data_IF_511115410201
#
_entry.id   IF_511115410201
#
_cell.length_a   1.000
_cell.length_b   1.000
_cell.length_c   1.000
_cell.angle_alpha   90.00
_cell.angle_beta   90.00
_cell.angle_gamma   90.00
#
_symmetry.space_group_name_H-M   'P 1'
#
loop_
_entity.id
_entity.type
_entity.pdbx_description
1 polymer ?
#
# COMPACT_ATOMS: atom_id res chain seq x y z
N UNK A 1 -14.35 3.86 16.14
CA UNK A 1 -14.33 3.21 14.69
C UNK A 1 -15.99 3.60 13.95
N UNK A 2 -17.16 3.40 14.57
CA UNK A 2 -18.24 3.48 13.92
C UNK A 2 -18.27 5.03 12.70
N UNK A 3 -17.52 5.95 13.55
CA UNK A 3 -17.85 7.57 12.79
C UNK A 3 -17.09 7.23 11.48
N UNK A 4 -16.25 6.54 12.01
CA UNK A 4 -14.39 6.50 11.19
C UNK A 4 -15.13 5.43 10.04
N UNK A 5 -15.73 4.32 10.13
CA UNK A 5 -16.23 3.79 8.76
C UNK A 5 -17.58 4.14 8.27
N UNK A 6 -18.33 4.99 9.00
CA UNK A 6 -19.23 5.47 8.45
C UNK A 6 -18.88 6.61 7.39
N UNK A 7 -17.61 7.12 7.18
CA UNK A 7 -17.11 7.86 6.08
C UNK A 7 -16.78 7.28 4.97
N UNK A 8 -16.88 6.36 4.78
CA UNK A 8 -16.77 4.93 3.89
C UNK A 8 -17.49 4.45 3.12
N UNK A 9 -18.89 4.98 3.67
CA UNK A 9 -20.25 4.16 3.24
C UNK A 9 -20.89 4.79 1.93
N UNK A 10 -20.96 3.82 0.91
CA UNK A 10 -21.19 4.83 -0.36
C UNK A 10 -22.77 3.94 -0.62
N UNK A 11 -23.57 4.32 -1.60
CA UNK A 11 -25.14 3.59 -1.94
C UNK A 11 -25.01 2.19 -1.60
N UNK A 12 -24.21 1.61 -2.50
CA UNK A 12 -24.23 0.16 -2.98
C UNK A 12 -23.81 -0.48 -1.61
N UNK A 13 -23.51 0.16 -0.54
CA UNK A 13 -23.26 -0.93 0.62
C UNK A 13 -24.60 -1.03 1.21
N UNK A 14 -24.86 -2.60 1.08
CA UNK A 14 -26.21 -3.14 1.75
C UNK A 14 -26.21 -3.52 2.84
N UNK A 15 -26.84 -2.82 4.05
CA UNK A 15 -26.80 -3.24 5.73
C UNK A 15 -25.48 -1.83 6.35
N UNK A 16 -25.24 -2.75 7.42
CA UNK A 16 -24.00 -1.80 7.99
C UNK A 16 -23.67 -2.54 9.26
N UNK A 17 -22.50 -2.19 9.89
CA UNK A 17 -21.59 -3.02 10.92
C UNK A 17 -22.59 -3.98 11.58
N UNK A 18 -22.13 -4.74 11.97
CA UNK A 18 -22.50 -6.00 12.83
C UNK A 18 -23.20 -6.98 11.74
N UNK A 19 -23.50 -7.42 11.02
CA UNK A 19 -23.77 -8.51 10.32
C UNK A 19 -22.53 -9.69 10.43
N UNK A 20 -23.35 -10.84 9.96
CA UNK A 20 -22.76 -11.45 9.71
C UNK A 20 -21.70 -11.38 7.95
N UNK A 21 -21.79 -10.88 7.23
CA UNK A 21 -21.46 -10.32 6.30
C UNK A 21 -21.57 -9.32 5.99
N UNK A 22 -20.38 -8.54 5.02
CA UNK A 22 -20.72 -7.52 4.13
C UNK A 22 -21.34 -7.43 3.18
N UNK A 23 -22.42 -6.86 2.67
CA UNK A 23 -23.31 -6.78 1.40
C UNK A 23 -22.96 -5.71 0.84
N UNK A 24 -22.30 -5.73 -0.74
CA UNK A 24 -22.22 -4.82 -1.55
C UNK A 24 -23.41 -5.30 -2.83
N UNK A 25 -23.51 -4.56 -3.27
CA UNK A 25 -24.75 -3.90 -4.47
C UNK A 25 -23.95 -4.05 -5.33
N UNK A 26 -23.90 -4.69 -6.82
CA UNK A 26 -23.50 -4.67 -8.01
C UNK A 26 -23.92 -4.08 -9.22
N UNK A 27 -25.41 -3.20 -8.68
CA UNK A 27 -26.31 -2.74 -9.23
C UNK A 27 -25.40 -1.47 -10.59
N UNK A 28 -24.69 -1.11 -9.90
CA UNK A 28 -23.39 0.01 -11.02
C UNK A 28 -22.74 -0.62 -11.84
N UNK A 29 -22.28 -1.93 -11.54
CA UNK A 29 -21.32 -2.62 -12.68
C UNK A 29 -22.35 -3.06 -14.22
N UNK A 30 -23.62 -3.14 -13.92
CA UNK A 30 -24.56 -3.64 -14.85
C UNK A 30 -24.59 -3.02 -16.71
N UNK A 31 -23.71 -1.90 -16.44
CA UNK A 31 -23.31 -1.02 -17.68
C UNK A 31 -22.23 -2.04 -18.48
N UNK A 32 -21.32 -2.59 -17.38
CA UNK A 32 -19.84 -3.48 -17.99
C UNK A 32 -20.38 -4.66 -19.19
N UNK A 33 -19.68 -3.96 -20.04
CA UNK A 33 -20.22 -5.39 -20.97
C UNK A 33 -19.18 -6.82 -20.71
N UNK A 34 -18.27 -6.99 -20.06
CA UNK A 34 -17.72 -8.27 -19.46
C UNK A 34 -16.88 -7.69 -17.94
N UNK A 35 -17.48 -7.72 -17.05
CA UNK A 35 -17.05 -7.16 -15.74
C UNK A 35 -16.04 -8.30 -15.15
N UNK A 36 -14.82 -8.01 -14.89
CA UNK A 36 -13.68 -8.94 -14.10
C UNK A 36 -14.07 -8.29 -12.73
N UNK A 37 -13.81 -9.21 -11.74
CA UNK A 37 -13.81 -8.82 -10.31
C UNK A 37 -11.99 -9.00 -10.17
N UNK A 38 -11.33 -8.39 -9.47
CA UNK A 38 -9.76 -8.32 -9.51
C UNK A 38 -10.00 -8.13 -7.24
N UNK A 39 -8.93 -9.14 -7.18
CA UNK A 39 -8.69 -8.76 -5.57
C UNK A 39 -7.08 -8.74 -5.12
N UNK A 40 -7.05 -7.98 -3.69
CA UNK A 40 -5.36 -7.93 -3.26
C UNK A 40 -6.01 -8.15 -1.93
N UNK A 41 -4.88 -8.89 -1.67
CA UNK A 41 -4.57 -9.26 0.13
C UNK A 41 -3.20 -8.79 0.28
N UNK A 42 -3.10 -8.05 1.09
CA UNK A 42 -1.44 -7.59 1.74
C UNK A 42 -1.59 -7.29 3.46
N UNK A 43 -0.83 -6.93 3.80
CA UNK A 43 -0.53 -6.41 5.03
C UNK A 43 0.62 -5.76 5.08
N UNK A 44 0.82 -5.06 6.55
CA UNK A 44 1.73 -3.83 6.70
C UNK A 44 3.38 -4.27 6.87
N UNK A 45 3.43 -5.22 6.55
CA UNK A 45 4.99 -6.16 6.99
C UNK A 45 5.60 -5.70 8.24
N UNK A 46 6.97 -5.65 8.28
CA UNK A 46 7.44 -5.75 9.88
C UNK A 46 7.19 -3.69 10.00
N UNK A 47 7.12 -3.23 9.50
CA UNK A 47 6.31 -1.05 9.65
C UNK A 47 5.47 -1.35 11.02
N UNK A 48 4.57 -2.46 11.14
CA UNK A 48 3.81 -2.32 12.23
C UNK A 48 4.33 -2.08 13.63
N UNK A 49 5.87 -2.57 13.70
CA UNK A 49 6.56 -2.43 15.27
C UNK A 49 7.08 -0.83 15.02
N UNK A 50 7.03 -0.18 14.06
CA UNK A 50 7.41 1.24 14.37
C UNK A 50 6.03 1.98 14.78
N UNK A 51 5.10 1.44 14.32
CA UNK A 51 3.83 2.11 15.11
C UNK A 51 3.44 1.97 16.53
N UNK A 52 4.20 0.63 16.62
CA UNK A 52 4.38 -0.28 18.26
C UNK A 52 5.11 0.95 19.11
N UNK A 53 6.42 1.51 18.57
CA UNK A 53 7.32 1.70 19.72
C UNK A 53 6.93 3.17 19.84
N UNK A 54 6.49 3.78 18.28
CA UNK A 54 5.86 5.10 18.72
C UNK A 54 4.78 5.36 19.69
N UNK A 55 3.96 4.27 19.69
CA UNK A 55 2.54 4.65 20.40
C UNK A 55 1.63 4.82 19.41
N UNK A 56 2.11 4.83 18.33
CA UNK A 56 1.69 5.79 16.89
C UNK A 56 0.65 5.06 15.61
N UNK A 57 -0.33 4.78 16.04
CA UNK A 57 -1.67 3.69 15.01
C UNK A 57 -2.24 4.03 14.01
N UNK A 58 -2.84 5.54 14.25
CA UNK A 58 -4.01 5.96 13.38
C UNK A 58 -3.30 6.01 11.57
N UNK A 59 -2.15 5.46 11.32
CA UNK A 59 -1.66 5.83 9.97
C UNK A 59 -1.15 4.47 9.56
N UNK A 60 -1.00 3.11 10.36
CA UNK A 60 -0.95 1.75 9.77
C UNK A 60 -1.95 1.12 8.96
N UNK A 61 -2.90 1.30 9.28
CA UNK A 61 -4.40 1.20 8.27
C UNK A 61 -4.42 2.05 7.04
N UNK A 62 -3.91 3.18 6.62
CA UNK A 62 -3.44 3.36 4.93
C UNK A 62 -2.46 2.52 4.55
N UNK A 63 -1.46 2.25 4.79
CA UNK A 63 -0.45 1.37 4.66
C UNK A 63 -1.17 -0.53 3.79
N UNK A 64 -2.05 -0.68 5.04
CA UNK A 64 -2.45 -2.03 4.49
C UNK A 64 -3.70 -1.69 3.55
N UNK A 65 -4.54 -0.82 3.90
CA UNK A 65 -5.34 -0.53 2.44
C UNK A 65 -4.48 -0.08 0.95
N UNK A 66 -3.77 0.64 1.13
CA UNK A 66 -2.58 0.78 -0.07
C UNK A 66 -2.15 -0.13 -0.90
N UNK A 67 -1.49 -0.92 0.13
CA UNK A 67 -1.03 -2.16 -0.53
C UNK A 67 -2.14 -3.02 -1.34
N UNK A 68 -3.26 -3.17 -0.66
CA UNK A 68 -4.68 -3.36 -1.51
C UNK A 68 -4.89 -3.33 -2.93
N UNK A 69 -5.12 -2.14 -2.49
CA UNK A 69 -5.82 -1.29 -3.62
C UNK A 69 -4.94 -0.41 -4.21
N UNK A 70 -3.68 -0.44 -4.18
CA UNK A 70 -2.95 -0.41 -5.36
C UNK A 70 -2.68 -1.39 -6.41
N UNK A 71 -2.90 -2.78 -5.91
CA UNK A 71 -2.54 -3.66 -6.66
C UNK A 71 -3.93 -4.03 -7.91
N UNK A 72 -4.70 -3.79 -7.44
CA UNK A 72 -6.46 -3.40 -7.77
C UNK A 72 -6.12 -2.56 -9.02
N UNK A 73 -5.65 -1.68 -8.54
CA UNK A 73 -5.64 0.05 -9.76
C UNK A 73 -4.66 -0.35 -11.08
N UNK A 74 -3.54 -1.08 -10.33
CA UNK A 74 -2.41 -1.40 -11.17
C UNK A 74 -3.03 -2.59 -12.02
N UNK A 75 -3.59 -3.29 -11.94
CA UNK A 75 -4.46 -4.37 -12.88
C UNK A 75 -5.81 -3.84 -14.02
N UNK A 76 -5.86 -1.86 -13.35
CA UNK A 76 -7.00 -1.78 -14.24
C UNK A 76 -8.26 -1.50 -13.45
N UNK A 77 -8.35 -1.67 -12.51
CA UNK A 77 -9.85 -1.89 -11.29
C UNK A 77 -9.83 -0.75 -10.96
N UNK A 78 -10.76 -0.48 -10.50
CA UNK A 78 -11.97 0.14 -9.19
C UNK A 78 -12.16 -0.51 -8.11
N UNK A 79 -11.36 -0.50 -7.07
CA UNK A 79 -11.81 -1.05 -5.71
C UNK A 79 -13.44 -0.62 -5.25
N UNK A 80 -14.11 -1.54 -4.80
CA UNK A 80 -15.39 -1.80 -4.16
C UNK A 80 -15.13 -1.27 -2.70
N UNK A 81 -14.91 -2.39 -1.93
CA UNK A 81 -14.95 -2.60 -0.88
C UNK A 81 -13.59 -3.20 -0.30
N UNK A 82 -13.34 -3.00 0.94
CA UNK A 82 -12.11 -3.40 1.90
C UNK A 82 -12.46 -4.10 2.90
N UNK A 83 -11.77 -5.33 3.54
CA UNK A 83 -12.14 -6.02 4.74
C UNK A 83 -10.60 -5.65 5.00
N UNK A 84 -10.71 -6.01 6.62
CA UNK A 84 -9.41 -6.26 7.22
C UNK A 84 -9.05 -7.06 8.32
N UNK A 85 -8.16 -7.71 9.08
CA UNK A 85 -8.36 -8.69 9.68
C UNK A 85 -7.24 -8.26 10.89
N UNK A 86 -7.55 -7.80 11.89
CA UNK A 86 -6.76 -7.33 13.00
C UNK A 86 -6.19 -8.60 14.02
N UNK A 87 -4.94 -9.10 13.99
CA UNK A 87 -4.49 -9.91 15.32
C UNK A 87 -3.82 -9.48 16.15
N UNK A 88 -4.30 -9.39 17.50
CA UNK A 88 -3.72 -8.75 18.67
C UNK A 88 -3.42 -9.85 19.77
N UNK A 89 -2.47 -9.24 20.53
CA UNK A 89 -2.16 -10.12 22.14
C UNK A 89 -2.77 -9.95 22.48
N UNK A 90 -3.78 -8.67 22.80
CA UNK A 90 -4.35 -8.12 23.31
C UNK A 90 -5.39 -6.88 23.12
N UNK A 91 -6.50 -7.45 23.34
CA UNK A 91 -7.49 -6.14 22.78
C UNK A 91 -7.58 -4.27 23.52
N UNK A 92 -6.76 -3.45 23.10
CA UNK A 92 -6.79 -2.36 23.12
C UNK A 92 -7.89 -1.39 22.68
N UNK A 93 -9.32 -1.64 22.88
CA UNK A 93 -10.07 -0.67 22.50
C UNK A 93 -9.56 0.70 21.74
N UNK A 94 -9.29 1.72 22.22
CA UNK A 94 -8.42 2.67 21.79
C UNK A 94 -7.60 2.79 20.94
N UNK A 95 -6.54 2.15 20.95
CA UNK A 95 -5.35 1.33 19.97
C UNK A 95 -5.63 0.86 18.77
N UNK A 96 -6.62 -0.18 18.68
CA UNK A 96 -7.90 -0.33 17.79
C UNK A 96 -8.61 0.05 16.95
N UNK A 97 -9.05 1.30 17.61
CA UNK A 97 -10.14 2.56 17.35
C UNK A 97 -8.96 3.37 16.13
N UNK A 98 -7.79 3.34 16.75
CA UNK A 98 -6.74 4.31 15.93
C UNK A 98 -7.01 3.42 14.70
N UNK A 99 -6.10 2.45 14.70
CA UNK A 99 -5.93 1.54 13.80
C UNK A 99 -7.02 1.16 12.71
N UNK A 100 -8.63 1.01 12.84
CA UNK A 100 -9.74 0.79 12.07
C UNK A 100 -9.73 2.22 11.73
N UNK A 101 -9.29 3.61 12.27
CA UNK A 101 -9.66 5.08 11.54
C UNK A 101 -8.38 5.22 10.84
N UNK A 102 -7.35 4.18 10.93
CA UNK A 102 -6.03 4.79 9.52
C UNK A 102 -6.60 3.67 8.61
N UNK A 103 -7.38 2.35 8.95
CA UNK A 103 -7.99 1.79 7.67
C UNK A 103 -9.51 2.62 6.48
N UNK A 104 -10.06 3.03 7.74
CA UNK A 104 -11.11 3.80 7.08
C UNK A 104 -10.78 5.01 6.06
N UNK A 105 -9.70 5.97 6.35
CA UNK A 105 -9.12 6.74 5.94
C UNK A 105 -8.59 6.80 4.67
N UNK A 106 -7.68 5.34 4.78
CA UNK A 106 -7.19 4.45 3.57
C UNK A 106 -8.40 3.95 2.36
N UNK A 107 -9.54 3.28 3.25
CA UNK A 107 -10.54 3.46 2.13
C UNK A 107 -11.17 4.76 1.57
N UNK A 108 -11.20 5.87 1.80
CA UNK A 108 -11.72 6.86 1.77
C UNK A 108 -10.93 7.48 0.70
N UNK A 109 -9.31 7.29 0.31
CA UNK A 109 -8.30 7.69 -0.32
C UNK A 109 -8.71 6.99 -1.40
N UNK A 110 -9.02 5.46 -1.69
CA UNK A 110 -9.32 4.63 -2.38
C UNK A 110 -10.60 4.52 -3.42
N UNK A 111 -11.23 5.11 -2.55
CA UNK A 111 -12.99 5.25 -2.86
C UNK A 111 -13.75 3.90 -2.61
N UNK A 112 -13.17 3.23 -1.85
CA UNK A 112 -13.52 1.62 -1.34
C UNK A 112 -14.52 1.85 -0.10
N UNK A 113 -15.08 1.12 0.15
CA UNK A 113 -15.79 1.15 1.41
C UNK A 113 -15.53 -0.37 2.19
N UNK A 114 -15.24 0.19 3.41
CA UNK A 114 -15.19 -0.56 4.85
C UNK A 114 -15.87 -1.67 5.17
N UNK A 115 -16.70 -2.68 4.90
CA UNK A 115 -18.32 -3.38 4.84
C UNK A 115 -17.54 -4.48 6.06
N UNK A 116 -16.52 -4.22 6.53
CA UNK A 116 -16.46 -5.52 7.57
C UNK A 116 -15.23 -5.51 8.18
N UNK A 117 -14.98 -6.39 8.93
CA UNK A 117 -13.43 -7.11 9.44
C UNK A 117 -13.52 -7.87 10.51
N UNK A 118 -12.53 -8.20 10.79
CA UNK A 118 -12.36 -9.17 12.26
C UNK A 118 -11.25 -8.67 13.01
N UNK A 119 -11.36 -8.44 14.47
CA UNK A 119 -10.08 -8.35 15.53
C UNK A 119 -9.82 -9.15 16.23
N UNK A 120 -9.02 -10.40 16.06
CA UNK A 120 -8.87 -11.35 16.86
C UNK A 120 -7.68 -11.63 18.16
N UNK A 121 -8.28 -12.28 19.11
CA UNK A 121 -7.10 -11.97 20.39
C UNK A 121 -6.09 -13.38 20.06
N UNK A 122 -5.11 -12.94 20.61
CA UNK A 122 -4.18 -14.37 20.50
C UNK A 122 -3.94 -14.44 21.84
N UNK A 123 -4.39 -14.77 22.89
CA UNK A 123 -3.36 -14.74 24.29
C UNK A 123 -2.48 -15.80 24.52
N UNK A 124 -1.25 -15.57 24.66
CA UNK A 124 -0.53 -16.42 24.55
C UNK A 124 0.61 -16.87 23.78
N UNK A 125 0.10 -16.86 21.99
CA UNK A 125 0.29 -16.67 20.53
C UNK A 125 0.98 -15.34 20.61
N UNK A 126 0.60 -13.86 21.34
CA UNK A 126 1.34 -12.65 20.75
C UNK A 126 1.67 -12.35 21.91
N UNK A 127 2.44 -11.66 22.21
CA UNK A 127 2.93 -10.54 23.41
C UNK A 127 1.45 -9.45 23.62
N UNK A 128 1.23 -9.31 24.84
CA UNK A 128 -0.38 -8.40 24.71
C UNK A 128 -0.17 -7.02 23.90
N UNK A 129 1.31 -6.61 23.93
CA UNK A 129 1.12 -5.17 23.14
C UNK A 129 1.52 -5.41 21.56
N UNK A 130 1.32 -6.66 21.33
CA UNK A 130 1.82 -6.66 19.82
C UNK A 130 1.15 -7.11 18.74
N UNK A 131 0.38 -6.36 17.66
CA UNK A 131 -0.83 -7.11 16.56
C UNK A 131 0.22 -7.14 15.28
N UNK A 132 -1.04 -7.69 14.27
CA UNK A 132 -0.77 -7.72 13.14
C UNK A 132 -1.80 -7.22 11.97
N UNK A 133 -1.56 -6.62 10.99
CA UNK A 133 -2.57 -5.66 10.35
C UNK A 133 -2.79 -6.43 9.01
N UNK A 134 -3.70 -7.25 8.57
CA UNK A 134 -3.88 -7.48 7.23
C UNK A 134 -5.24 -7.04 6.36
N UNK A 135 -5.33 -6.99 5.24
CA UNK A 135 -6.38 -6.59 4.46
C UNK A 135 -6.62 -7.30 3.08
N UNK A 136 -7.87 -7.27 3.06
CA UNK A 136 -8.48 -7.77 1.66
C UNK A 136 -9.25 -6.47 0.97
N UNK A 137 -8.60 -6.25 -0.19
CA UNK A 137 -10.05 -5.84 -0.98
C UNK A 137 -10.26 -6.79 -2.87
N UNK A 138 -11.03 -5.78 -2.70
CA UNK A 138 -11.87 -6.21 -3.94
C UNK A 138 -12.60 -5.10 -4.82
N UNK A 139 -11.79 -5.11 -6.09
CA UNK A 139 -12.42 -4.08 -6.74
C UNK A 139 -13.06 -4.90 -8.25
N UNK A 140 -13.09 -4.16 -9.02
CA UNK A 140 -13.87 -4.08 -10.66
C UNK A 140 -13.54 -3.54 -11.85
N UNK A 141 -13.29 -4.26 -12.94
CA UNK A 141 -13.36 -3.23 -14.01
C UNK A 141 -13.87 -4.06 -15.40
N UNK A 142 -14.30 -3.88 -16.76
CA UNK A 142 -14.37 -4.16 -17.46
C UNK A 142 -13.72 -4.92 -18.11
N UNK A 143 -13.81 -5.97 -19.09
CA UNK A 143 -12.48 -7.06 -19.13
C UNK A 143 -11.55 -6.16 -20.33
N UNK A 144 -12.12 -4.91 -21.22
CA UNK A 144 -11.07 -4.29 -22.45
C UNK A 144 -10.70 -3.00 -21.09
N UNK A 145 -10.26 -3.36 -20.18
CA UNK A 145 -10.02 -2.18 -19.24
C UNK A 145 -8.85 -2.93 -18.59
N UNK A 146 -8.36 -4.28 -18.47
CA UNK A 146 -7.49 -4.94 -17.98
C UNK A 146 -5.91 -4.25 -18.00
N UNK A 147 -5.48 -3.76 -17.59
CA UNK A 147 -3.95 -3.43 -17.71
C UNK A 147 -3.06 -5.03 -17.68
N UNK A 148 -2.83 -5.29 -19.13
CA UNK A 148 -2.06 -6.44 -19.00
C UNK A 148 -0.31 -7.03 -19.57
N UNK A 149 -0.26 -4.96 -19.87
CA UNK A 149 1.16 -5.39 -20.77
C UNK A 149 0.85 -5.45 -22.09
N UNK A 150 0.29 -6.43 -22.81
CA UNK A 150 0.37 -7.20 -24.10
C UNK A 150 0.65 -6.20 -25.38
N UNK A 151 -0.25 -5.31 -25.01
CA UNK A 151 -0.07 -4.25 -25.62
C UNK A 151 1.07 -2.95 -25.55
N UNK A 152 2.32 -2.98 -25.25
CA UNK A 152 3.62 -2.41 -25.40
C UNK A 152 4.21 -2.46 -26.57
N UNK A 153 4.51 -1.66 -26.76
CA UNK A 153 5.74 -1.25 -28.15
C UNK A 153 6.74 -0.90 -27.72
N UNK A 154 8.13 -1.16 -28.47
CA UNK A 154 9.17 -0.46 -28.50
C UNK A 154 8.81 1.38 -28.51
N UNK A 155 9.63 1.90 -27.94
CA UNK A 155 9.53 3.25 -27.09
C UNK A 155 8.47 3.86 -27.05
N UNK A 156 7.41 2.91 -26.39
CA UNK A 156 6.74 3.57 -24.87
C UNK A 156 7.41 3.82 -23.74
N UNK A 157 6.77 4.45 -23.52
CA UNK A 157 7.49 5.95 -22.52
C UNK A 157 7.02 5.54 -20.96
N UNK A 158 7.79 5.08 -19.79
CA UNK A 158 7.79 4.60 -18.56
C UNK A 158 7.81 6.06 -17.50
N UNK A 159 6.50 6.47 -16.81
CA UNK A 159 6.25 7.61 -15.94
C UNK A 159 5.96 6.57 -14.28
N UNK A 160 7.04 7.42 -13.58
CA UNK A 160 6.88 7.31 -12.17
C UNK A 160 6.10 7.90 -11.60
N UNK A 161 5.50 7.71 -10.61
CA UNK A 161 4.55 7.92 -9.58
C UNK A 161 4.97 8.25 -8.52
N UNK A 162 5.45 9.44 -8.10
CA UNK A 162 6.46 9.46 -6.49
C UNK A 162 5.85 8.84 -5.97
N UNK A 163 6.47 7.93 -4.38
CA UNK A 163 6.50 7.70 -3.24
C UNK A 163 6.27 8.62 -2.35
N UNK A 164 5.98 8.68 -1.22
CA UNK A 164 5.97 9.00 0.12
C UNK A 164 7.18 9.01 1.01
N UNK A 165 7.92 8.01 0.20
CA UNK A 165 8.91 7.12 1.49
C UNK A 165 9.27 5.89 1.33
N UNK A 166 9.18 5.28 2.27
CA UNK A 166 9.60 3.96 2.26
C UNK A 166 8.31 3.15 2.15
N UNK A 167 7.22 3.99 1.88
CA UNK A 167 5.94 3.02 1.68
C UNK A 167 5.45 1.76 2.98
N UNK A 168 5.35 0.61 2.41
CA UNK A 168 5.17 -0.56 3.39
C UNK A 168 6.60 -1.69 3.22
N UNK A 169 7.31 -1.66 2.49
CA UNK A 169 8.18 -2.24 2.06
C UNK A 169 10.15 -1.83 2.52
N UNK A 170 10.83 -2.75 2.79
CA UNK A 170 12.15 -2.67 3.40
C UNK A 170 12.64 -2.85 4.59
N UNK A 171 11.44 -2.70 5.22
CA UNK A 171 11.22 -2.73 6.79
C UNK A 171 11.93 -3.62 7.83
N UNK A 172 12.63 -4.74 6.84
CA UNK A 172 13.67 -5.41 7.78
C UNK A 172 14.98 -4.94 7.52
N UNK A 173 15.07 -4.13 6.67
CA UNK A 173 16.21 -3.64 6.10
C UNK A 173 16.37 -2.33 7.05
N UNK A 174 15.32 -1.18 6.74
CA UNK A 174 15.54 -0.32 7.56
C UNK A 174 15.73 -0.37 8.97
N UNK A 175 15.02 -1.33 9.84
CA UNK A 175 15.16 -1.73 11.42
C UNK A 175 17.12 -2.38 11.71
N UNK A 176 17.39 -2.81 10.82
CA UNK A 176 18.89 -3.23 10.72
C UNK A 176 20.07 -1.74 10.77
N UNK A 177 19.40 -1.13 9.70
CA UNK A 177 20.02 0.32 9.71
C UNK A 177 20.27 1.38 10.71
N UNK A 178 19.17 1.62 11.25
CA UNK A 178 18.96 2.75 12.17
C UNK A 178 18.54 1.78 13.28
N UNK A 179 18.90 2.74 14.74
CA UNK A 179 18.44 1.93 15.88
C UNK A 179 17.14 2.43 16.37
N UNK A 180 16.29 1.27 16.38
CA UNK A 180 14.87 1.04 16.59
C UNK A 180 14.71 1.62 17.74
N UNK A 181 15.05 2.35 18.98
CA UNK A 181 14.95 3.05 20.06
C UNK A 181 13.81 4.20 20.21
N UNK A 182 12.78 4.00 20.93
CA UNK A 182 12.33 5.62 20.61
C UNK A 182 13.11 7.14 20.90
N UNK A 183 14.32 7.22 21.19
CA UNK A 183 15.02 8.08 21.20
C UNK A 183 15.50 8.33 19.99
N UNK A 184 15.52 7.52 19.44
CA UNK A 184 16.04 7.55 17.36
C UNK A 184 15.34 7.42 16.94
N UNK A 185 14.40 7.24 16.90
CA UNK A 185 12.99 7.61 15.96
C UNK A 185 12.41 9.16 15.98
N UNK A 186 12.68 9.32 16.97
CA UNK A 186 12.15 11.12 17.61
C UNK A 186 13.30 11.99 17.34
N UNK A 187 14.79 11.74 16.54
CA UNK A 187 15.55 12.46 16.21
C UNK A 187 14.92 13.01 15.21
N UNK A 188 15.15 14.71 14.86
CA UNK A 188 15.31 15.37 14.02
C UNK A 188 16.36 15.64 13.19
N UNK A 189 15.64 15.48 12.18
CA UNK A 189 17.01 15.44 10.80
C UNK A 189 16.67 16.46 9.78
N UNK A 190 17.69 17.62 9.68
CA UNK A 190 17.39 18.76 8.88
C UNK A 190 16.81 17.94 7.23
N UNK A 191 17.96 17.16 6.82
CA UNK A 191 17.24 16.47 5.28
C UNK A 191 15.98 16.13 5.24
N UNK A 192 15.43 15.67 6.36
CA UNK A 192 14.08 15.21 6.00
C UNK A 192 12.85 15.94 6.66
N UNK A 193 13.69 16.85 7.31
CA UNK A 193 12.86 18.42 7.53
C UNK A 193 11.69 17.82 9.01
N UNK A 194 11.81 16.77 9.18
CA UNK A 194 10.92 16.08 10.28
C UNK A 194 11.92 15.02 10.98
N UNK A 195 11.28 14.06 12.22
CA UNK A 195 11.71 13.32 12.89
C UNK A 195 12.07 11.76 11.95
N UNK A 196 13.09 11.01 12.68
CA UNK A 196 12.94 9.75 11.57
C UNK A 196 11.36 8.81 11.59
N UNK A 197 11.28 8.67 12.88
CA UNK A 197 9.98 8.41 13.01
C UNK A 197 8.57 8.74 12.55
N UNK A 198 8.91 10.18 11.77
CA UNK A 198 7.27 10.25 11.35
C UNK A 198 7.91 10.62 9.47
N UNK A 199 9.19 10.34 9.30
CA UNK A 199 9.32 9.71 7.83
C UNK A 199 9.27 8.38 7.76
N UNK A 200 9.67 7.47 8.53
CA UNK A 200 9.36 6.18 8.13
C UNK A 200 8.28 5.37 8.33
N UNK A 201 6.94 6.59 9.14
CA UNK A 201 5.82 6.09 9.47
C UNK A 201 4.77 6.83 8.31
N UNK A 202 5.42 7.47 7.74
CA UNK A 202 4.98 8.32 6.70
C UNK A 202 3.87 7.53 5.56
N UNK A 203 2.53 7.52 5.87
CA UNK A 203 1.80 6.39 4.76
C UNK A 203 2.30 5.58 3.49
N UNK A 204 1.66 4.61 3.18
CA UNK A 204 2.13 4.51 1.95
C UNK A 204 1.06 5.16 0.91
N UNK A 205 1.44 5.96 -0.05
CA UNK A 205 0.24 6.87 -1.17
C UNK A 205 -0.96 5.71 -1.95
N UNK A 206 -1.64 5.98 -1.81
CA UNK A 206 -3.11 5.25 -2.09
C UNK A 206 -2.57 6.24 -3.92
N UNK A 207 -2.79 5.18 -5.02
CA UNK A 207 -2.58 5.91 -6.45
C UNK A 207 -3.89 6.10 -7.19
N UNK A 208 -5.22 5.12 -6.46
CA UNK A 208 -6.51 4.73 -7.14
C UNK A 208 -6.87 6.02 -8.00
N UNK A 209 -6.77 7.03 -7.03
CA UNK A 209 -7.89 8.12 -7.98
C UNK A 209 -6.92 9.23 -8.78
N UNK A 210 -5.49 9.00 -8.76
CA UNK A 210 -4.39 9.00 -10.02
C UNK A 210 -4.37 8.69 -11.38
N UNK A 211 -3.92 6.91 -11.23
CA UNK A 211 -5.15 6.30 -11.97
C UNK A 211 -6.23 6.41 -12.85
N UNK A 212 -7.00 6.48 -11.96
CA UNK A 212 -8.38 6.98 -12.71
C UNK A 212 -8.70 8.03 -13.43
N UNK A 213 -8.01 9.25 -12.84
CA UNK A 213 -8.06 10.84 -13.22
C UNK A 213 -7.29 10.49 -14.90
N UNK A 214 -6.15 9.50 -14.99
CA UNK A 214 -5.50 9.53 -15.98
C UNK A 214 -6.31 8.45 -17.09
N UNK A 215 -6.63 7.51 -16.54
CA UNK A 215 -8.51 6.70 -17.73
C UNK A 215 -9.22 7.53 -18.00
N UNK A 216 -9.61 8.71 -17.21
CA UNK A 216 -11.01 9.37 -17.24
C UNK A 216 -10.23 10.78 -18.06
N UNK A 217 -9.22 10.97 -18.39
CA UNK A 217 -8.48 11.97 -19.45
C UNK A 217 -8.09 11.12 -20.68
N UNK A 218 -8.73 10.29 -21.01
CA UNK A 218 -8.33 9.28 -22.10
C UNK A 218 -7.30 8.59 -22.97
N UNK A 219 -6.52 8.69 -21.62
CA UNK A 219 -5.15 8.11 -21.72
C UNK A 219 -5.20 6.61 -21.36
N UNK A 220 -4.52 5.95 -22.36
CA UNK A 220 -3.98 4.35 -22.18
C UNK A 220 -3.04 4.45 -21.59
N UNK A 221 -3.20 3.69 -20.16
CA UNK A 221 -2.37 2.90 -20.03
C UNK A 221 -2.59 1.15 -19.91
N UNK A 222 -1.18 1.43 -20.77
CA UNK A 222 -0.54 -0.11 -21.17
C UNK A 222 -0.25 -1.13 -20.32
N UNK A 223 0.23 -0.58 -19.49
CA UNK A 223 0.98 -1.58 -18.38
C UNK A 223 0.87 -0.59 -17.53
N UNK A 224 1.57 -1.56 -16.51
CA UNK A 224 1.48 -0.94 -14.38
C UNK A 224 2.43 -1.50 -13.58
N UNK A 225 3.18 -1.22 -12.75
CA UNK A 225 3.96 -1.83 -11.72
C UNK A 225 3.93 -1.17 -10.36
N UNK A 226 3.60 -1.99 -9.62
CA UNK A 226 3.02 -1.42 -8.15
C UNK A 226 4.92 -1.92 -7.55
N UNK A 227 5.91 -0.90 -7.43
CA UNK A 227 6.76 -0.98 -7.05
C UNK A 227 7.10 -1.64 -5.25
N UNK A 228 6.94 -2.33 -4.87
CA UNK A 228 7.33 -2.95 -3.38
C UNK A 228 8.14 -3.77 -3.21
N UNK A 229 8.39 -4.80 -2.50
CA UNK A 229 9.84 -5.35 -2.53
C UNK A 229 10.59 -6.07 -3.37
N UNK A 230 11.43 -5.66 -3.66
CA UNK A 230 12.36 -6.38 -4.59
C UNK A 230 13.21 -5.03 -6.08
N UNK A 231 11.97 -4.12 -5.20
CA UNK A 231 12.58 -2.61 -6.13
C UNK A 231 11.70 -2.55 -7.54
N UNK A 232 12.36 -1.80 -8.36
CA UNK A 232 12.29 -2.17 -9.52
C UNK A 232 12.62 -3.02 -10.65
N UNK A 233 13.92 -3.80 -10.03
CA UNK A 233 14.31 -5.37 -10.63
C UNK A 233 13.16 -6.13 -10.56
N UNK A 234 12.73 -6.37 -9.73
CA UNK A 234 11.31 -7.84 -9.89
C UNK A 234 10.35 -7.23 -10.02
N UNK A 235 9.57 -5.54 -9.83
CA UNK A 235 8.28 -5.51 -10.03
C UNK A 235 8.55 -4.99 -11.42
N UNK A 236 8.96 -4.64 -12.34
CA UNK A 236 8.75 -3.93 -13.62
C UNK A 236 9.23 -4.99 -14.54
N UNK A 237 9.89 -6.29 -14.20
CA UNK A 237 9.44 -7.36 -15.59
C UNK A 237 8.05 -7.77 -15.40
N UNK A 238 7.70 -7.70 -14.27
CA UNK A 238 6.03 -8.35 -14.27
C UNK A 238 4.92 -7.48 -15.07
N UNK A 239 5.43 -6.62 -15.53
CA UNK A 239 4.33 -5.99 -16.42
C UNK A 239 4.74 -5.84 -17.61
N UNK A 240 6.18 -6.78 -18.17
CA UNK A 240 6.70 -6.52 -19.56
C UNK A 240 6.44 -7.49 -20.29
N UNK A 241 6.22 -7.88 -21.64
CA UNK A 241 6.59 -9.26 -22.30
C UNK A 241 7.65 -9.89 -22.56
N UNK A 242 7.33 -10.70 -23.22
CA UNK A 242 8.87 -11.72 -23.00
C UNK A 242 9.86 -10.83 -24.39
N UNK A 243 11.08 -10.63 -24.28
CA UNK A 243 12.14 -9.81 -24.95
C UNK A 243 12.14 -8.89 -25.15
N UNK A 244 10.99 -8.01 -23.97
CA UNK A 244 11.16 -6.45 -23.64
C UNK A 244 12.38 -5.94 -22.57
N UNK A 245 12.28 -5.05 -22.65
CA UNK A 245 13.85 -4.43 -21.17
C UNK A 245 12.98 -3.04 -21.20
N UNK A 246 12.50 -2.53 -19.48
CA UNK A 246 12.98 -1.17 -19.45
C UNK A 246 13.92 -0.62 -19.39
N UNK A 247 14.01 0.34 -19.54
CA UNK A 247 15.01 1.37 -19.23
C UNK A 247 14.95 2.61 -18.56
N UNK A 248 15.49 2.58 -17.37
CA UNK A 248 15.44 3.85 -16.59
C UNK A 248 16.21 4.39 -15.79
N UNK A 249 16.63 5.66 -16.24
CA UNK A 249 17.50 6.30 -16.36
C UNK A 249 17.53 6.94 -14.93
N UNK A 250 18.86 6.51 -14.39
CA UNK A 250 19.38 7.34 -12.41
C UNK A 250 18.98 8.51 -12.29
N UNK A 251 19.34 9.33 -13.42
CA UNK A 251 18.95 10.59 -12.49
C UNK A 251 17.93 10.86 -13.31
N UNK A 252 16.86 10.09 -14.11
CA UNK A 252 15.67 11.02 -14.50
C UNK A 252 14.42 10.94 -13.55
N UNK A 253 14.56 10.68 -11.72
CA UNK A 253 13.84 11.33 -11.02
C UNK A 253 14.32 11.78 -9.50
N UNK A 254 13.70 12.13 -8.56
CA UNK A 254 14.76 12.74 -7.51
C UNK A 254 13.99 11.61 -6.93
N UNK A 255 15.29 11.32 -5.74
CA UNK A 255 15.44 10.23 -5.09
C UNK A 255 14.70 11.10 -3.81
N UNK A 256 13.98 10.51 -2.77
CA UNK A 256 13.59 10.82 -1.67
C UNK A 256 14.65 11.11 -0.59
N UNK A 257 14.99 12.03 0.31
CA UNK A 257 15.84 12.23 1.28
C UNK A 257 16.35 10.69 1.75
N UNK A 258 14.99 10.53 2.72
CA UNK A 258 15.09 8.88 3.40
C UNK A 258 15.75 8.03 2.97
N UNK A 259 16.00 7.58 1.25
CA UNK A 259 16.84 6.77 1.33
C UNK A 259 18.41 6.93 1.07
N UNK A 260 18.66 8.35 0.79
CA UNK A 260 19.93 8.82 0.58
C UNK A 260 20.31 8.62 1.94
N UNK A 261 19.08 8.97 3.02
CA UNK A 261 20.07 8.49 4.29
C UNK A 261 20.27 7.23 5.22
N UNK A 262 19.34 6.54 4.34
CA UNK A 262 19.58 4.66 4.02
C UNK A 262 20.48 3.96 3.73
N UNK A 263 21.16 4.84 2.59
CA UNK A 263 22.24 4.34 1.87
C UNK A 263 23.12 4.92 2.41
N UNK A 264 23.07 6.30 3.04
CA UNK A 264 24.38 6.74 4.12
C UNK A 264 24.76 5.92 5.03
N UNK A 265 23.99 5.57 6.10
CA UNK A 265 23.90 4.58 7.05
C UNK A 265 24.17 2.89 6.58
N UNK A 266 23.74 2.34 5.40
CA UNK A 266 23.97 1.46 5.12
C UNK A 266 25.46 0.72 4.44
N UNK A 267 25.39 -0.59 5.08
CA UNK A 267 27.05 -1.10 5.06
C UNK A 267 26.87 -1.95 3.73
N UNK A 268 25.82 -2.00 2.66
CA UNK A 268 25.41 -2.52 1.46
C UNK A 268 25.78 -1.55 0.48
N UNK A 269 26.64 -0.32 0.87
CA UNK A 269 27.16 0.79 -0.68
C UNK A 269 28.13 0.29 -0.63
N UNK A 270 28.87 -0.36 0.23
CA UNK A 270 30.33 -0.72 0.23
C UNK A 270 30.78 -1.71 0.22
N UNK A 271 29.89 -2.72 -0.11
CA UNK A 271 30.09 -3.73 -0.93
C UNK A 271 29.28 -4.03 -1.97
N UNK A 272 30.06 -3.99 -3.58
CA UNK A 272 28.67 -4.00 -4.68
C UNK A 272 28.44 -5.28 -4.62
N UNK A 273 26.84 -5.32 -5.01
CA UNK A 273 26.30 -6.91 -4.76
C UNK A 273 26.38 -7.24 -6.35
N UNK A 274 26.80 -8.38 -6.48
CA UNK A 274 27.21 -9.01 -7.98
C UNK A 274 25.83 -8.42 -8.81
N UNK A 275 24.60 -8.26 -8.47
CA UNK A 275 23.85 -7.85 -8.99
C UNK A 275 23.79 -6.28 -9.70
N UNK A 276 24.85 -5.25 -8.65
CA UNK A 276 25.26 -3.95 -9.39
C UNK A 276 26.11 -3.78 -10.40
N UNK A 277 26.77 -5.15 -10.89
CA UNK A 277 27.90 -5.12 -12.12
C UNK A 277 27.41 -5.60 -13.28
N UNK A 278 26.03 -6.01 -13.02
CA UNK A 278 25.60 -6.03 -14.70
C UNK A 278 24.97 -4.79 -14.86
N UNK A 279 26.08 -4.13 -15.36
CA UNK A 279 25.51 -3.59 -16.87
C UNK A 279 27.41 -2.03 -16.84
#
# INVERSE_FOLDING_TARGET
IRDSVKRTMREEVLGGLGGFSGAFSLKKIKDMDDPVLLSGTDGCGTKVKLAMILDKHDTIGIDAVAMCVNDIACAGGEPLFFLDYIACGKNYPEKIAEIVSGVAEGCVQSDAALIGGETAEHPGLMPEEDYDLAGFAVGVCDRKDLITGENLKDGDVLIGMASTGVHSNGFSLVRKVFDMSKESLNTYYDELGKTLGEALLAPTRIYVKALKSVKDAGVTVKACSHITGGGFYENIPRMLPEGMKAVVKKDSYEVPAIFKLLAKDCLLYTSPSPRDVEE
#
